data_IF_857284738937
#
_entry.id   IF_857284738937
#
_cell.length_a   1.000
_cell.length_b   1.000
_cell.length_c   1.000
_cell.angle_alpha   90.00
_cell.angle_beta   90.00
_cell.angle_gamma   90.00
#
_symmetry.space_group_name_H-M   'P 1'
#
loop_
_entity.id
_entity.type
_entity.pdbx_description
1 polymer ?
#
# COMPACT_ATOMS: atom_id res chain seq x y z
N UNK A 1 3.97 -8.48 -11.89
CA UNK A 1 3.67 -7.81 -10.46
C UNK A 1 4.06 -8.39 -9.21
N UNK A 2 4.38 -7.74 -8.14
CA UNK A 2 4.66 -8.06 -6.88
C UNK A 2 3.69 -7.90 -5.76
N UNK A 3 3.45 -9.21 -4.83
CA UNK A 3 2.30 -8.84 -3.86
C UNK A 3 2.78 -7.41 -2.82
N UNK A 4 1.63 -7.47 -2.37
CA UNK A 4 2.43 -6.66 -0.96
C UNK A 4 2.83 -7.18 0.26
N UNK A 5 2.05 -8.32 0.35
CA UNK A 5 2.64 -9.48 1.52
C UNK A 5 4.38 -9.28 1.07
N UNK A 6 4.67 -9.90 -0.31
CA UNK A 6 6.19 -10.18 -1.06
C UNK A 6 7.22 -8.66 -0.33
N UNK A 7 6.69 -7.59 -0.98
CA UNK A 7 6.98 -6.38 -0.86
C UNK A 7 7.42 -6.46 1.21
N UNK A 8 6.32 -6.45 1.52
CA UNK A 8 6.88 -6.05 3.34
C UNK A 8 7.34 -7.41 3.52
N UNK A 9 7.31 -8.83 3.24
CA UNK A 9 8.89 -9.67 3.67
C UNK A 9 9.46 -9.31 3.32
N UNK A 10 10.09 -9.02 2.23
CA UNK A 10 11.31 -8.26 1.45
C UNK A 10 12.06 -7.17 2.60
N UNK A 11 11.12 -6.17 3.37
CA UNK A 11 11.60 -5.46 4.56
C UNK A 11 11.87 -6.41 5.76
N UNK A 12 11.77 -7.53 5.63
CA UNK A 12 11.99 -8.28 7.06
C UNK A 12 10.40 -8.61 7.57
N UNK A 13 9.50 -7.98 7.05
CA UNK A 13 8.75 -8.04 8.62
C UNK A 13 7.58 -8.80 7.92
N UNK A 14 7.27 -10.20 9.02
CA UNK A 14 6.19 -11.18 9.18
C UNK A 14 4.87 -10.90 8.99
N UNK A 15 4.81 -11.80 7.40
CA UNK A 15 3.06 -11.56 7.27
C UNK A 15 2.73 -12.88 7.67
N UNK A 16 1.39 -13.22 8.22
CA UNK A 16 1.01 -14.30 8.99
C UNK A 16 -0.15 -15.02 7.64
N UNK A 17 -0.77 -13.76 7.25
CA UNK A 17 -2.03 -14.04 6.17
C UNK A 17 -2.08 -12.25 5.44
N UNK A 18 -2.18 -12.89 4.18
CA UNK A 18 -3.23 -11.63 3.25
C UNK A 18 -4.64 -11.84 2.84
N UNK A 19 -5.37 -10.61 2.93
CA UNK A 19 -7.27 -10.83 2.50
C UNK A 19 -7.25 -9.46 1.56
N UNK A 20 -7.77 -10.01 0.68
CA UNK A 20 -8.35 -8.47 0.25
C UNK A 20 -9.91 -8.61 0.18
N UNK A 21 -10.06 -7.59 1.12
CA UNK A 21 -11.38 -7.03 1.41
C UNK A 21 -12.23 -6.08 0.72
N UNK A 22 -13.29 -5.21 1.33
CA UNK A 22 -14.25 -4.75 0.72
C UNK A 22 -13.25 -3.18 -0.01
N UNK A 23 -14.04 -2.87 -1.06
CA UNK A 23 -13.56 -1.35 -1.47
C UNK A 23 -13.64 -0.09 -0.48
N UNK A 24 -14.35 -0.12 0.52
CA UNK A 24 -14.29 0.35 1.67
C UNK A 24 -13.78 -0.10 2.64
N UNK A 25 -12.24 0.67 3.17
CA UNK A 25 -11.37 -0.01 3.83
C UNK A 25 -11.88 0.00 5.30
N UNK A 26 -12.99 0.35 6.24
CA UNK A 26 -13.42 0.73 7.00
C UNK A 26 -14.45 -0.77 7.36
N UNK A 27 -14.86 -0.88 5.96
CA UNK A 27 -15.82 -2.39 5.83
C UNK A 27 -14.85 -3.15 6.04
N UNK A 28 -13.95 -3.15 5.16
CA UNK A 28 -13.33 -4.59 5.62
C UNK A 28 -12.17 -5.00 6.41
N UNK A 29 -12.26 -4.11 7.15
CA UNK A 29 -11.37 -3.64 8.66
C UNK A 29 -12.53 -4.49 9.59
N UNK A 30 -14.17 -4.34 9.54
CA UNK A 30 -14.85 -4.66 10.10
C UNK A 30 -15.05 -6.43 9.82
N UNK A 31 -15.09 -6.88 8.72
CA UNK A 31 -15.18 -7.78 8.19
C UNK A 31 -13.83 -9.16 8.20
N UNK A 32 -12.90 -8.17 8.92
CA UNK A 32 -11.43 -9.25 9.17
C UNK A 32 -11.98 -9.43 10.79
N UNK A 33 -12.36 -8.27 11.31
CA UNK A 33 -12.89 -8.38 13.07
C UNK A 33 -13.58 -9.56 13.30
N UNK A 34 -15.02 -9.55 12.04
CA UNK A 34 -16.28 -10.29 12.65
C UNK A 34 -15.28 -11.91 12.26
N UNK A 35 -14.54 -12.21 11.30
CA UNK A 35 -13.81 -13.63 11.52
C UNK A 35 -13.50 -14.37 12.75
N UNK A 36 -13.70 -13.63 13.81
CA UNK A 36 -13.04 -13.72 15.07
C UNK A 36 -11.79 -13.22 15.52
N UNK A 37 -10.94 -12.80 14.64
CA UNK A 37 -9.50 -12.69 15.00
C UNK A 37 -9.47 -11.61 16.11
N UNK A 38 -8.60 -11.58 17.34
CA UNK A 38 -8.63 -10.16 18.04
C UNK A 38 -6.53 -9.43 17.29
N UNK A 39 -7.01 -8.38 17.26
CA UNK A 39 -5.72 -7.40 16.97
C UNK A 39 -5.59 -6.34 18.23
N UNK A 40 -4.30 -6.52 18.43
CA UNK A 40 -3.50 -5.32 19.43
C UNK A 40 -3.77 -3.84 19.15
N UNK A 41 -3.57 -3.82 17.31
CA UNK A 41 -3.17 -2.47 16.95
C UNK A 41 -3.74 -2.59 15.34
N UNK A 42 -4.51 -1.71 14.88
CA UNK A 42 -4.66 -1.45 13.74
C UNK A 42 -3.80 -0.47 12.77
N UNK A 43 -2.69 -0.73 12.15
CA UNK A 43 -1.83 0.33 11.36
C UNK A 43 -2.90 0.36 9.88
N UNK A 44 -2.88 1.55 9.57
CA UNK A 44 -3.16 2.35 8.00
C UNK A 44 -2.28 2.87 7.59
N UNK A 45 -1.65 2.18 6.88
CA UNK A 45 -0.95 2.85 5.65
C UNK A 45 -1.72 3.82 4.71
N UNK A 46 -1.77 5.16 4.23
CA UNK A 46 -1.76 5.59 3.13
C UNK A 46 -0.91 6.63 2.00
N UNK A 47 -1.18 6.85 1.01
CA UNK A 47 -0.56 8.04 0.26
C UNK A 47 -0.26 9.36 1.30
N UNK A 48 0.55 10.34 0.95
CA UNK A 48 0.09 11.38 1.50
C UNK A 48 -1.11 12.64 1.07
N UNK A 49 -1.37 13.49 1.59
CA UNK A 49 -3.18 14.55 1.39
C UNK A 49 -2.99 14.55 0.01
N UNK A 50 -3.60 15.23 -0.28
CA UNK A 50 -4.15 15.46 -1.32
C UNK A 50 -4.05 14.09 -2.83
N UNK A 51 -3.49 13.04 -2.69
CA UNK A 51 -3.14 12.01 -3.39
C UNK A 51 -3.78 10.80 -2.84
N UNK A 52 -4.24 10.61 -1.05
CA UNK A 52 -4.89 9.46 -0.50
C UNK A 52 -6.28 9.48 -0.56
N UNK A 53 -7.00 8.69 -1.30
CA UNK A 53 -8.47 8.82 -1.41
C UNK A 53 -9.03 8.51 -0.04
N UNK A 54 -8.20 7.40 0.85
CA UNK A 54 -8.85 7.02 2.28
C UNK A 54 -8.86 8.41 3.24
N UNK A 55 -7.55 9.46 2.96
CA UNK A 55 -7.36 10.59 4.10
C UNK A 55 -9.02 11.18 3.36
N UNK A 56 -9.35 11.75 2.40
CA UNK A 56 -10.84 12.03 1.82
C UNK A 56 -11.71 11.52 2.25
N UNK A 57 -11.58 10.75 2.70
CA UNK A 57 -12.76 9.73 2.95
C UNK A 57 -12.94 9.38 4.82
N UNK A 58 -12.03 9.82 5.50
CA UNK A 58 -12.29 9.94 7.05
C UNK A 58 -11.92 8.61 7.22
N UNK A 59 -11.52 7.71 6.68
CA UNK A 59 -11.16 6.51 7.02
C UNK A 59 -10.60 5.93 8.67
N UNK A 60 -9.69 7.19 8.63
CA UNK A 60 -8.55 6.67 10.07
C UNK A 60 -9.75 7.09 11.13
N UNK A 61 -10.68 8.13 11.50
CA UNK A 61 -10.91 8.32 12.48
C UNK A 61 -12.34 7.83 12.85
N UNK A 62 -12.53 7.08 11.46
CA UNK A 62 -14.04 6.15 11.19
C UNK A 62 -13.82 5.14 12.01
N UNK A 63 -12.16 4.76 11.74
CA UNK A 63 -11.89 3.36 12.36
C UNK A 63 -11.94 3.57 13.90
N UNK A 64 -11.41 5.02 14.30
CA UNK A 64 -11.05 4.82 15.70
C UNK A 64 -12.14 5.10 16.19
N UNK A 65 -13.48 5.99 15.91
CA UNK A 65 -14.67 6.16 16.64
C UNK A 65 -15.54 4.48 16.56
N UNK A 66 -14.99 3.68 15.12
CA UNK A 66 -15.67 2.04 15.85
C UNK A 66 -15.12 1.36 16.46
N UNK A 67 -13.98 1.35 16.99
CA UNK A 67 -12.85 0.67 17.50
C UNK A 67 -12.03 1.36 18.09
N UNK A 68 -12.70 2.22 19.38
CA UNK A 68 -12.33 2.82 20.04
C UNK A 68 -11.17 2.14 21.59
N UNK A 69 -11.20 0.76 21.66
CA UNK A 69 -10.22 -0.17 21.99
C UNK A 69 -9.25 -0.46 21.70
N UNK A 70 -9.27 -1.02 19.96
CA UNK A 70 -8.11 -0.92 19.50
C UNK A 70 -7.51 0.36 18.69
N UNK A 71 -6.31 0.67 19.54
CA UNK A 71 -4.99 1.78 18.93
C UNK A 71 -4.98 1.71 17.30
N UNK A 72 -5.32 2.85 16.79
CA UNK A 72 -5.28 2.98 14.89
C UNK A 72 -3.71 3.73 15.11
N UNK A 73 -2.88 3.16 14.40
CA UNK A 73 -1.79 3.95 14.30
C UNK A 73 -1.82 4.29 12.80
N UNK A 74 -1.50 5.56 12.36
CA UNK A 74 -1.67 5.99 11.29
C UNK A 74 -0.63 6.10 10.49
N UNK A 75 0.23 5.64 9.34
CA UNK A 75 1.46 5.75 8.56
C UNK A 75 1.05 6.68 6.89
N UNK A 76 1.46 7.80 7.09
CA UNK A 76 1.81 8.31 5.43
C UNK A 76 2.76 7.98 4.85
N UNK A 77 2.62 6.71 4.24
CA UNK A 77 4.06 6.48 3.04
C UNK A 77 4.18 7.69 1.97
N UNK A 78 5.70 8.25 1.68
CA UNK A 78 5.86 8.83 1.29
C UNK A 78 5.81 7.94 -0.54
N UNK A 79 5.70 8.71 -1.76
CA UNK A 79 5.53 8.06 -2.81
C UNK A 79 7.01 7.36 -3.19
N UNK A 80 7.60 6.02 -3.00
CA UNK A 80 8.20 5.34 -3.73
C UNK A 80 8.18 5.65 -5.07
N UNK A 81 9.12 6.49 -5.77
CA UNK A 81 9.56 6.77 -7.03
C UNK A 81 9.45 5.75 -8.01
N UNK A 82 8.52 5.34 -8.41
CA UNK A 82 7.86 4.17 -9.75
C UNK A 82 9.56 3.82 -10.06
N UNK A 83 10.19 2.92 -10.01
CA UNK A 83 10.90 2.39 -10.95
C UNK A 83 10.58 3.06 -12.14
N UNK A 84 11.84 4.16 -12.13
CA UNK A 84 11.87 4.71 -13.62
C UNK A 84 11.85 4.24 -15.09
N UNK A 85 11.16 3.87 -15.29
CA UNK A 85 11.30 3.51 -16.53
C UNK A 85 11.71 4.30 -17.75
N UNK A 86 12.09 5.50 -17.82
CA UNK A 86 12.88 6.07 -18.92
C UNK A 86 14.36 6.16 -19.00
N UNK A 87 15.07 5.13 -18.22
CA UNK A 87 16.18 4.70 -18.36
C UNK A 87 16.70 3.90 -19.71
N UNK A 88 15.80 3.11 -19.92
CA UNK A 88 15.58 2.19 -20.84
C UNK A 88 15.53 2.42 -22.38
N UNK A 89 15.22 3.71 -23.02
CA UNK A 89 14.56 3.69 -23.98
C UNK A 89 15.83 4.54 -24.50
N UNK A 90 16.98 5.28 -24.38
CA UNK A 90 18.14 5.58 -24.65
C UNK A 90 19.20 4.65 -25.25
N UNK A 91 19.01 3.71 -24.34
CA UNK A 91 19.86 2.31 -24.75
C UNK A 91 19.70 1.75 -26.38
N UNK A 92 18.26 1.92 -26.38
CA UNK A 92 17.97 0.99 -27.72
C UNK A 92 18.35 2.24 -29.13
N UNK A 93 18.37 3.60 -29.52
CA UNK A 93 18.84 4.28 -30.10
C UNK A 93 20.12 4.37 -31.17
N UNK A 94 20.67 3.93 -29.71
CA UNK A 94 22.09 4.30 -29.94
C UNK A 94 23.07 2.90 -30.87
N UNK A 95 22.25 2.26 -30.81
CA UNK A 95 22.05 0.60 -31.71
C UNK A 95 22.21 0.84 -32.60
N UNK A 96 21.62 1.65 -33.34
CA UNK A 96 21.02 1.78 -34.85
C UNK A 96 21.71 2.60 -36.13
N UNK A 97 22.85 3.18 -35.27
CA UNK A 97 23.61 4.19 -35.98
C UNK A 97 25.27 3.62 -36.60
N UNK A 98 24.95 2.43 -37.03
CA UNK A 98 26.57 2.44 -37.46
C UNK A 98 26.19 2.67 -38.97
N UNK A 99 27.01 3.29 -39.96
CA UNK A 99 26.79 3.24 -41.08
C UNK A 99 27.43 2.19 -42.07
N UNK A 100 26.44 1.64 -42.96
CA UNK A 100 27.08 0.70 -43.71
C UNK A 100 28.03 1.12 -44.60
N UNK A 101 29.63 0.76 -44.50
CA UNK A 101 30.35 1.08 -46.00
C UNK A 101 30.34 0.32 -46.91
#
# INVERSE_FOLDING_TARGET
MQSAAAALQREGIRVVGVRVGDADPVSAVDDEFLAGRRYDTIVISTLPPGLSRWIKMDVVSRLRRKRPRVPVIHVIAEESQPPSQSADIEASREANDKPGR
#
